data_IF_144378066547
#
_entry.id   IF_144378066547
#
_cell.length_a   1.000
_cell.length_b   1.000
_cell.length_c   1.000
_cell.angle_alpha   90.00
_cell.angle_beta   90.00
_cell.angle_gamma   90.00
#
_symmetry.space_group_name_H-M   'P 1'
#
loop_
_entity.id
_entity.type
_entity.pdbx_description
1 polymer ?
#
# COMPACT_ATOMS: atom_id res chain seq x y z
N UNK A 1 -12.05 14.67 54.95
CA UNK A 1 -12.82 13.29 54.59
C UNK A 1 -13.05 13.22 52.90
N UNK A 2 -13.14 11.96 52.30
CA UNK A 2 -13.61 11.70 51.13
C UNK A 2 -12.69 11.80 49.79
N UNK A 3 -12.30 10.99 49.53
CA UNK A 3 -11.75 10.50 48.48
C UNK A 3 -12.74 8.98 47.46
N UNK A 4 -12.01 8.53 46.58
CA UNK A 4 -11.61 9.51 45.46
C UNK A 4 -12.52 9.52 43.63
N UNK A 5 -12.67 9.36 42.97
CA UNK A 5 -12.92 8.52 41.88
C UNK A 5 -13.34 9.50 40.90
N UNK A 6 -13.49 9.68 39.26
CA UNK A 6 -13.08 8.50 38.52
C UNK A 6 -12.54 8.83 37.29
N UNK A 7 -11.70 8.28 36.27
CA UNK A 7 -11.22 8.32 34.93
C UNK A 7 -12.13 8.43 34.14
N UNK A 8 -12.58 8.65 32.99
CA UNK A 8 -12.72 8.01 31.63
C UNK A 8 -11.91 8.45 30.60
N UNK A 9 -11.71 8.13 29.43
CA UNK A 9 -11.34 8.76 27.93
C UNK A 9 -12.56 8.97 27.27
N UNK A 10 -12.46 10.33 26.46
CA UNK A 10 -13.17 10.64 25.04
C UNK A 10 -12.21 12.16 24.80
N UNK A 11 -12.13 11.64 23.09
CA UNK A 11 -12.15 12.96 22.40
C UNK A 11 -10.60 13.86 22.17
N UNK A 12 -9.47 13.27 21.54
CA UNK A 12 -8.66 13.91 20.88
C UNK A 12 -9.40 13.57 19.46
N UNK A 13 -8.88 14.54 18.54
CA UNK A 13 -9.24 15.31 16.95
C UNK A 13 -10.24 15.66 17.20
N UNK A 14 -10.35 17.60 16.51
CA UNK A 14 -11.01 18.34 16.15
C UNK A 14 -9.61 18.96 15.50
N UNK A 15 -9.91 19.11 14.61
CA UNK A 15 -8.74 19.46 13.76
C UNK A 15 -8.07 21.01 13.45
N UNK A 16 -6.58 21.04 13.63
CA UNK A 16 -6.14 22.09 13.21
C UNK A 16 -6.08 22.76 11.82
N UNK A 17 -6.94 23.19 10.79
CA UNK A 17 -7.23 23.41 9.40
C UNK A 17 -8.12 25.41 9.34
N UNK A 18 -7.35 26.18 10.37
CA UNK A 18 -7.77 27.14 10.73
C UNK A 18 -6.45 28.07 10.31
N UNK A 19 -5.83 28.15 9.14
CA UNK A 19 -5.06 29.36 8.75
C UNK A 19 -4.84 29.49 7.39
N UNK A 20 -5.72 30.40 7.20
CA UNK A 20 -5.09 31.14 5.83
C UNK A 20 -6.62 32.00 5.11
N UNK A 21 -6.92 33.04 5.81
CA UNK A 21 -7.30 34.35 5.76
C UNK A 21 -7.54 35.34 5.38
N UNK A 22 -7.41 36.34 4.78
CA UNK A 22 -6.61 37.84 4.70
C UNK A 22 -4.86 37.40 4.78
N UNK A 23 -4.04 38.29 3.88
CA UNK A 23 -4.28 39.70 3.42
C UNK A 23 -3.29 40.21 2.14
N UNK A 24 -3.59 41.10 1.37
CA UNK A 24 -4.55 42.31 1.11
C UNK A 24 -5.18 42.77 -0.32
N UNK A 25 -5.88 43.40 -0.37
CA UNK A 25 -6.14 44.07 -1.70
C UNK A 25 -5.09 44.28 -2.34
N UNK A 26 -4.33 44.50 -3.86
CA UNK A 26 -3.55 44.62 -4.27
C UNK A 26 -3.18 45.05 -5.74
N UNK A 27 -4.65 45.81 -6.70
CA UNK A 27 -4.89 45.79 -7.97
C UNK A 27 -3.90 46.77 -8.45
N UNK A 28 -3.01 46.06 -9.59
CA UNK A 28 -2.21 46.28 -10.47
C UNK A 28 -1.11 45.45 -11.15
N UNK A 29 -0.73 44.66 -10.26
CA UNK A 29 0.77 44.01 -10.98
C UNK A 29 0.46 42.23 -11.35
N UNK A 30 0.03 41.70 -10.58
CA UNK A 30 -0.56 40.09 -10.72
C UNK A 30 -0.77 39.23 -11.60
N UNK A 31 -1.08 39.78 -12.65
CA UNK A 31 -1.86 39.48 -13.78
C UNK A 31 -1.16 38.15 -14.24
N UNK A 32 0.68 38.15 -14.51
CA UNK A 32 1.67 37.26 -14.87
C UNK A 32 1.68 36.01 -14.16
N UNK A 33 1.98 36.12 -12.53
CA UNK A 33 2.08 35.39 -11.75
C UNK A 33 1.03 33.89 -11.70
N UNK A 34 -0.18 34.31 -11.86
CA UNK A 34 -1.38 33.33 -11.93
C UNK A 34 -1.10 32.46 -12.51
N UNK A 35 -0.68 32.39 -13.55
CA UNK A 35 -0.78 31.63 -14.94
C UNK A 35 0.52 30.46 -14.75
N UNK A 36 1.28 31.19 -14.22
CA UNK A 36 2.71 29.99 -14.07
C UNK A 36 2.31 29.37 -12.60
N UNK A 37 2.24 30.22 -11.84
CA UNK A 37 1.16 29.16 -10.71
C UNK A 37 0.86 28.00 -10.56
N UNK A 38 -0.48 28.67 -11.29
CA UNK A 38 -1.57 27.63 -12.04
C UNK A 38 -0.75 25.95 -12.86
N UNK A 39 0.17 26.23 -13.75
CA UNK A 39 0.75 25.67 -14.46
C UNK A 39 1.39 24.58 -13.38
N UNK A 40 2.30 25.04 -12.65
CA UNK A 40 3.30 24.58 -11.87
C UNK A 40 2.52 23.63 -10.93
N UNK A 41 1.20 24.11 -10.53
CA UNK A 41 0.22 23.26 -9.04
C UNK A 41 -0.15 21.89 -10.06
N UNK A 42 -0.71 22.56 -11.59
CA UNK A 42 -1.22 21.28 -12.41
C UNK A 42 -0.25 20.30 -12.51
N UNK A 43 0.96 20.68 -13.14
CA UNK A 43 2.12 19.76 -13.10
C UNK A 43 2.15 18.97 -11.72
N UNK A 44 2.35 19.39 -10.64
CA UNK A 44 2.76 19.02 -9.34
C UNK A 44 2.00 17.49 -9.37
N UNK A 45 0.50 17.98 -9.58
CA UNK A 45 -0.80 17.35 -9.02
C UNK A 45 -0.53 16.10 -10.43
N UNK A 46 -0.46 16.45 -11.38
CA UNK A 46 0.13 15.59 -12.52
C UNK A 46 0.94 14.36 -12.25
N UNK A 47 1.76 14.99 -12.19
CA UNK A 47 3.39 14.16 -11.27
C UNK A 47 3.04 12.97 -9.83
N UNK A 48 2.44 13.95 -8.93
CA UNK A 48 1.14 13.14 -7.71
C UNK A 48 0.43 11.60 -8.32
N UNK A 49 -0.23 12.28 -9.09
CA UNK A 49 -1.29 11.31 -9.97
C UNK A 49 -0.79 10.14 -10.65
N UNK A 50 0.27 10.63 -11.22
CA UNK A 50 1.21 9.41 -12.10
C UNK A 50 2.12 8.30 -10.83
N UNK A 51 2.63 9.16 -10.29
CA UNK A 51 3.13 8.70 -8.94
C UNK A 51 2.52 7.20 -7.99
N UNK A 52 1.44 7.71 -7.59
CA UNK A 52 0.14 6.70 -6.94
C UNK A 52 -0.39 6.13 -8.15
N UNK A 53 -0.27 6.24 -9.33
CA UNK A 53 -0.82 5.19 -10.43
C UNK A 53 0.06 3.87 -10.47
N UNK A 54 1.41 4.36 -11.00
CA UNK A 54 2.37 3.56 -10.58
C UNK A 54 2.77 2.63 -9.78
N UNK A 55 2.40 3.14 -8.10
CA UNK A 55 2.77 2.50 -6.90
C UNK A 55 1.28 1.76 -7.01
N UNK A 56 0.24 1.86 -7.30
CA UNK A 56 -1.46 1.28 -7.39
C UNK A 56 -1.44 -0.06 -8.24
N UNK A 57 -0.27 0.16 -9.54
CA UNK A 57 -0.39 -1.28 -10.24
C UNK A 57 0.41 -1.83 -9.82
N UNK A 58 2.26 -1.31 -9.26
CA UNK A 58 2.73 -2.30 -8.52
C UNK A 58 2.00 -3.21 -7.25
N UNK A 59 1.83 -2.90 -6.69
CA UNK A 59 0.93 -3.66 -5.39
C UNK A 59 -0.20 -4.41 -6.25
N UNK A 60 -0.46 -3.81 -7.50
CA UNK A 60 -1.51 -4.91 -8.09
C UNK A 60 -0.95 -6.22 -8.64
N UNK A 61 0.16 -5.78 -8.98
CA UNK A 61 0.74 -7.03 -9.38
C UNK A 61 1.44 -7.86 -8.16
N UNK A 62 1.91 -7.30 -7.21
CA UNK A 62 2.13 -8.31 -6.26
C UNK A 62 1.11 -8.98 -5.52
N UNK A 63 0.07 -8.75 -5.20
CA UNK A 63 -1.22 -9.10 -5.24
C UNK A 63 -1.49 -10.66 -6.05
N UNK A 64 -1.59 -10.35 -7.27
CA UNK A 64 -1.86 -11.17 -8.67
C UNK A 64 -0.95 -12.42 -8.45
N UNK A 65 0.63 -11.82 -8.40
CA UNK A 65 1.91 -12.88 -8.13
C UNK A 65 1.93 -13.39 -7.23
N UNK A 66 1.54 -13.01 -5.75
CA UNK A 66 0.90 -13.64 -4.73
C UNK A 66 0.12 -14.81 -4.78
N UNK A 67 -0.99 -14.80 -5.48
CA UNK A 67 -2.54 -15.66 -5.25
C UNK A 67 -2.45 -17.26 -6.24
N UNK A 68 -1.77 -17.11 -7.45
CA UNK A 68 -1.34 -18.41 -7.79
C UNK A 68 -0.63 -19.05 -6.71
N UNK A 69 0.99 -18.55 -6.33
CA UNK A 69 1.81 -19.68 -5.73
C UNK A 69 0.62 -20.43 -4.56
N UNK A 70 0.59 -19.26 -3.61
CA UNK A 70 -0.57 -19.98 -2.22
C UNK A 70 -1.90 -20.58 -2.58
N UNK A 71 -2.22 -20.41 -3.46
CA UNK A 71 -3.40 -21.62 -4.41
C UNK A 71 -2.82 -23.11 -4.69
N UNK A 72 -2.30 -22.68 -5.38
CA UNK A 72 -1.05 -24.18 -5.41
C UNK A 72 -0.49 -24.77 -4.46
N UNK A 73 -0.20 -23.86 -3.57
CA UNK A 73 -0.10 -24.93 -2.25
C UNK A 73 -1.45 -25.07 -1.30
N UNK A 74 -2.03 -24.30 -1.14
CA UNK A 74 -3.15 -24.83 -0.44
C UNK A 74 -3.68 -26.22 -1.07
N UNK A 75 -3.75 -25.91 -2.75
CA UNK A 75 -4.63 -27.86 -2.68
C UNK A 75 -3.50 -28.54 -2.63
N UNK A 76 -2.02 -28.12 -2.73
CA UNK A 76 -0.81 -29.63 -2.39
C UNK A 76 -0.90 -29.79 -1.00
N UNK A 77 -1.49 -29.04 0.02
CA UNK A 77 -1.76 -29.50 1.16
C UNK A 77 -3.01 -30.26 1.24
N UNK A 78 -3.90 -29.65 0.44
CA UNK A 78 -5.39 -30.56 0.77
C UNK A 78 -5.13 -32.13 -0.01
N UNK A 79 -4.19 -32.32 -1.00
CA UNK A 79 -4.16 -33.66 -2.07
C UNK A 79 -3.36 -34.51 -0.63
N UNK A 80 -2.10 -33.97 0.14
CA UNK A 80 -1.09 -34.63 0.81
C UNK A 80 -2.49 -35.19 2.02
N UNK A 81 -3.47 -34.51 2.38
CA UNK A 81 -4.08 -34.64 3.24
C UNK A 81 -5.45 -35.67 3.09
N UNK A 82 -5.59 -35.59 2.17
CA UNK A 82 -6.93 -36.46 1.35
C UNK A 82 -6.59 -38.16 0.66
N UNK A 83 -5.06 -38.41 -0.12
CA UNK A 83 -4.53 -39.03 -0.72
C UNK A 83 -3.94 -40.08 0.38
N UNK A 84 -3.93 -41.63 0.29
CA UNK A 84 -3.25 -42.11 0.64
C UNK A 84 -2.00 -43.13 -0.06
N UNK A 85 -1.73 -42.55 -1.54
CA UNK A 85 -0.96 -42.84 -2.46
C UNK A 85 0.49 -42.00 -2.32
N UNK A 86 1.29 -42.50 -1.87
CA UNK A 86 2.87 -42.23 -1.75
C UNK A 86 3.29 -40.85 -2.64
N UNK A 87 2.75 -41.78 -4.16
CA UNK A 87 3.41 -41.03 -5.74
C UNK A 87 2.59 -39.58 -5.30
N UNK A 88 1.21 -39.43 -5.34
CA UNK A 88 0.71 -38.36 -5.23
C UNK A 88 1.15 -37.84 -4.49
N UNK A 89 1.34 -37.70 -2.61
CA UNK A 89 2.20 -37.49 -1.57
C UNK A 89 3.63 -36.64 -2.46
N UNK A 90 4.26 -37.72 -2.69
CA UNK A 90 5.51 -36.88 -3.60
C UNK A 90 5.70 -35.99 -4.44
N UNK A 91 4.58 -36.08 -5.09
CA UNK A 91 4.43 -35.10 -6.55
C UNK A 91 4.00 -33.63 -5.80
N UNK A 92 2.74 -33.40 -5.11
CA UNK A 92 2.78 -32.27 -3.91
C UNK A 92 3.54 -32.00 -3.54
N UNK A 93 4.47 -32.59 -2.75
CA UNK A 93 5.65 -32.43 -1.86
C UNK A 93 6.64 -31.23 -3.03
N UNK A 94 6.37 -31.92 -4.18
CA UNK A 94 7.77 -31.15 -5.13
C UNK A 94 6.60 -29.94 -5.63
N UNK A 95 5.50 -29.70 -5.55
CA UNK A 95 5.09 -28.52 -5.47
C UNK A 95 5.30 -27.60 -4.30
N UNK A 96 4.72 -28.00 -3.55
CA UNK A 96 5.25 -26.93 -2.47
C UNK A 96 6.43 -26.23 -2.30
N UNK A 97 7.50 -27.50 -2.59
CA UNK A 97 8.94 -27.07 -2.86
C UNK A 97 9.35 -25.91 -4.23
N UNK A 98 8.88 -26.12 -5.01
CA UNK A 98 8.90 -24.95 -6.10
C UNK A 98 8.08 -23.66 -5.53
N UNK A 99 6.90 -23.92 -5.48
CA UNK A 99 6.03 -22.76 -4.59
C UNK A 99 6.85 -21.78 -3.90
N UNK A 100 7.79 -22.72 -2.66
CA UNK A 100 8.62 -21.92 -1.33
C UNK A 100 9.46 -21.39 -2.47
N UNK A 101 9.79 -21.70 -3.22
CA UNK A 101 11.27 -21.16 -3.86
C UNK A 101 10.48 -20.01 -5.14
N UNK A 102 9.42 -20.15 -5.14
CA UNK A 102 8.79 -18.85 -5.65
C UNK A 102 8.38 -17.40 -4.89
N UNK A 103 8.04 -17.92 -3.60
CA UNK A 103 7.53 -17.41 -2.77
C UNK A 103 9.41 -16.50 -2.35
N UNK A 104 10.18 -17.10 -2.29
CA UNK A 104 11.28 -16.32 -1.77
C UNK A 104 11.16 -15.36 -3.02
N UNK A 105 11.96 -15.36 -4.00
CA UNK A 105 11.62 -14.33 -5.51
C UNK A 105 10.87 -13.69 -4.99
N UNK A 106 9.49 -13.78 -4.52
CA UNK A 106 8.07 -12.66 -4.69
C UNK A 106 8.56 -11.72 -3.27
N UNK A 107 9.58 -12.50 -2.51
CA UNK A 107 9.43 -11.69 -1.28
C UNK A 107 10.79 -10.89 -1.44
N UNK A 108 11.58 -11.29 -1.94
CA UNK A 108 12.13 -9.51 -3.08
C UNK A 108 12.15 -8.69 -3.61
N UNK A 109 10.80 -9.19 -4.12
CA UNK A 109 9.89 -7.95 -5.26
C UNK A 109 9.33 -6.85 -4.26
N UNK A 110 8.69 -7.44 -3.50
CA UNK A 110 8.00 -7.14 -2.07
C UNK A 110 8.43 -5.98 -1.39
N UNK A 111 10.29 -6.63 -0.86
CA UNK A 111 11.13 -5.73 -0.56
C UNK A 111 11.81 -4.42 -1.21
N UNK A 112 11.74 -5.07 -2.28
CA UNK A 112 11.85 -3.45 -3.42
C UNK A 112 10.86 -2.60 -3.68
N UNK A 113 10.04 -3.59 -3.72
CA UNK A 113 8.76 -2.41 -3.32
C UNK A 113 8.51 -1.11 -2.19
N UNK A 114 8.70 -2.02 -1.19
CA UNK A 114 8.59 -1.28 0.40
C UNK A 114 9.62 -0.08 0.12
N UNK A 115 10.69 -0.66 -0.59
CA UNK A 115 11.97 0.77 -0.68
C UNK A 115 11.55 1.39 -1.75
N UNK A 116 11.03 1.04 -2.61
CA UNK A 116 10.48 2.43 -4.02
C UNK A 116 9.09 2.77 -2.98
N UNK A 117 8.51 2.47 -1.87
CA UNK A 117 7.02 3.01 -1.47
C UNK A 117 7.90 4.58 -0.35
N UNK A 118 8.91 3.99 0.21
CA UNK A 118 9.06 4.72 1.29
C UNK A 118 10.20 5.73 0.98
N UNK A 119 10.87 5.75 -0.23
CA UNK A 119 11.69 6.39 -0.63
C UNK A 119 11.64 7.84 -1.53
#
# INVERSE_FOLDING_TARGET
MRAPAGRWTAGVLAGAFASIVGVALGSGLRRQGGARGRVSVERQLAALRAHTARQAQAARQLDHDLRAPVGAMAVALELMSTTDDPSLKQEAMQVLERQIARMNTLTHRVHEFSREFNG
#
